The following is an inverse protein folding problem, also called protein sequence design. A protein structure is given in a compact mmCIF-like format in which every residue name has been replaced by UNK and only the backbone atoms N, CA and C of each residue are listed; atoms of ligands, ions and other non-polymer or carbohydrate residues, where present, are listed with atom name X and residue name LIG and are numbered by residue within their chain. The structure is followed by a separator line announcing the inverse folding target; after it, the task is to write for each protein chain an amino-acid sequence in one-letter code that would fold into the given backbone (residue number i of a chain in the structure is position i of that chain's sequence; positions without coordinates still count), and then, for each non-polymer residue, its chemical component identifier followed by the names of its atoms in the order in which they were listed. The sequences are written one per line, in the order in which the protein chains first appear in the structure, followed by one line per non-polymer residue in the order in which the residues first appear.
data_IF_007259915565
#
_entry.id   IF_007259915565
#
_cell.length_a   1.000
_cell.length_b   1.000
_cell.length_c   1.000
_cell.angle_alpha   90.00
_cell.angle_beta   90.00
_cell.angle_gamma   90.00
#
_symmetry.space_group_name_H-M   'P 1'
#
loop_
_entity.id
_entity.type
_entity.pdbx_description
1 polymer ?
#
# COMPACT_ATOMS: atom_id res chain seq x y z
N UNK A 1 33.67 36.03 51.12
CA UNK A 1 34.34 35.31 51.24
C UNK A 1 33.92 33.93 50.65
N UNK A 2 34.59 33.12 49.54
CA UNK A 2 34.53 32.01 49.04
C UNK A 2 33.38 31.21 48.19
N UNK A 3 33.55 30.91 47.15
CA UNK A 3 32.80 29.96 46.28
C UNK A 3 33.60 28.99 46.22
N UNK A 4 33.02 27.34 46.33
CA UNK A 4 32.97 26.58 45.39
C UNK A 4 31.87 26.03 44.45
N UNK A 5 31.76 26.73 43.05
CA UNK A 5 31.93 24.96 42.44
C UNK A 5 31.05 24.18 42.26
N UNK A 6 30.15 24.41 40.64
CA UNK A 6 29.03 23.77 39.83
C UNK A 6 29.59 21.86 39.93
N UNK A 7 28.69 21.51 39.71
CA UNK A 7 28.98 19.74 38.40
C UNK A 7 27.80 18.87 39.58
N UNK A 8 26.47 18.35 38.46
CA UNK A 8 25.58 17.43 39.19
C UNK A 8 24.19 18.25 39.51
N UNK A 9 23.63 19.01 38.43
CA UNK A 9 22.28 17.87 37.72
C UNK A 9 21.92 18.82 37.03
N UNK A 10 22.83 18.71 35.68
CA UNK A 10 22.26 18.75 34.31
C UNK A 10 22.80 17.60 33.13
N UNK A 11 22.23 16.67 33.61
CA UNK A 11 22.96 15.98 32.37
C UNK A 11 21.55 14.56 33.07
N UNK A 12 20.92 13.94 32.03
CA UNK A 12 20.17 12.77 31.42
C UNK A 12 18.79 12.90 31.78
N UNK A 13 17.72 13.73 31.03
CA UNK A 13 16.67 13.42 30.94
C UNK A 13 16.66 13.03 29.91
N UNK A 14 17.46 11.45 29.29
CA UNK A 14 17.30 10.84 28.45
C UNK A 14 17.73 10.04 28.77
N UNK A 15 16.86 8.50 29.35
CA UNK A 15 16.34 7.38 29.51
C UNK A 15 15.69 6.68 29.76
N UNK A 16 14.55 6.17 29.19
CA UNK A 16 13.74 5.69 28.95
C UNK A 16 11.85 6.17 29.56
N UNK A 17 11.86 6.70 28.67
CA UNK A 17 10.04 6.91 28.06
C UNK A 17 9.52 6.78 26.76
N UNK A 18 10.55 6.42 26.22
CA UNK A 18 10.49 6.17 24.79
C UNK A 18 8.85 5.53 25.02
N UNK A 19 7.62 6.38 24.42
CA UNK A 19 6.43 5.89 24.42
C UNK A 19 6.63 4.83 23.22
N UNK A 20 6.96 3.47 24.03
CA UNK A 20 6.43 2.65 23.05
C UNK A 20 5.14 2.46 22.54
N UNK A 21 4.40 3.02 21.42
CA UNK A 21 3.33 2.80 20.42
C UNK A 21 3.22 1.49 20.77
N UNK A 22 2.52 0.82 21.36
CA UNK A 22 2.21 -0.22 21.21
C UNK A 22 1.66 -1.17 20.26
N UNK A 23 1.99 -2.01 19.90
CA UNK A 23 1.21 -2.63 18.00
C UNK A 23 -0.49 -3.29 18.77
N UNK A 24 -1.00 -2.13 19.85
CA UNK A 24 -2.58 -2.05 19.99
C UNK A 24 -3.16 -0.76 19.14
N UNK A 25 -2.20 0.34 19.02
CA UNK A 25 -2.99 1.26 18.34
C UNK A 25 -2.76 1.29 16.61
N UNK A 26 -2.11 0.30 16.02
CA UNK A 26 -1.96 -0.04 14.95
C UNK A 26 -3.27 -0.79 13.69
N UNK A 27 -4.04 -0.10 14.25
CA UNK A 27 -5.32 -0.64 13.48
C UNK A 27 -6.07 0.67 12.16
N UNK A 28 -6.34 0.31 11.31
CA UNK A 28 -6.98 0.89 10.12
C UNK A 28 -8.31 1.32 9.69
N UNK A 29 -8.92 2.37 10.38
CA UNK A 29 -10.37 2.39 10.07
C UNK A 29 -10.77 2.34 8.22
N UNK A 30 -12.04 1.83 8.34
CA UNK A 30 -12.15 1.84 6.93
C UNK A 30 -12.00 2.63 5.66
N UNK A 31 -12.04 4.03 5.44
CA UNK A 31 -11.27 4.60 5.06
C UNK A 31 -9.72 4.42 4.11
N UNK A 32 -8.56 4.25 5.33
CA UNK A 32 -7.20 4.11 5.46
C UNK A 32 -7.67 2.50 5.00
N UNK A 33 -8.36 1.59 5.12
CA UNK A 33 -8.35 -0.02 4.24
C UNK A 33 -8.49 0.12 3.10
N UNK A 34 -9.65 1.15 2.55
CA UNK A 34 -9.67 1.33 1.09
C UNK A 34 -8.52 2.15 0.34
N UNK A 35 -7.88 2.61 0.72
CA UNK A 35 -6.31 3.70 0.44
C UNK A 35 -5.40 2.27 0.26
N UNK A 36 -5.20 1.31 1.46
CA UNK A 36 -4.77 0.11 1.53
C UNK A 36 -4.51 -0.46 0.17
N UNK A 37 -6.37 -1.19 0.00
CA UNK A 37 -6.30 -1.73 -0.70
C UNK A 37 -6.39 -0.90 -2.18
N UNK A 38 -6.38 0.31 -2.67
CA UNK A 38 -6.43 1.09 -3.73
C UNK A 38 -4.58 1.09 -4.47
N UNK A 39 -4.16 1.43 -2.83
CA UNK A 39 -2.59 1.14 -3.20
C UNK A 39 -2.16 0.21 -3.71
N UNK A 40 -2.44 -0.69 -2.65
CA UNK A 40 -1.75 -2.14 -2.97
C UNK A 40 -2.16 -2.68 -4.40
N UNK A 41 -3.70 -2.83 -5.06
CA UNK A 41 -3.77 -2.96 -6.41
C UNK A 41 -3.48 -2.19 -7.44
N UNK A 42 -2.93 -0.91 -7.59
CA UNK A 42 -2.20 -0.42 -8.52
C UNK A 42 -0.93 -0.82 -7.98
N UNK A 43 0.30 -0.65 -7.49
CA UNK A 43 1.20 -0.81 -7.01
C UNK A 43 1.78 -2.73 -7.84
N UNK A 44 0.32 -3.74 -7.41
CA UNK A 44 0.51 -5.04 -7.34
C UNK A 44 0.12 -5.11 -8.71
N UNK A 45 -0.86 -4.33 -9.72
CA UNK A 45 -0.93 -4.43 -11.37
C UNK A 45 -0.02 -4.07 -11.94
N UNK A 46 1.32 -3.23 -11.90
CA UNK A 46 2.41 -2.84 -12.49
C UNK A 46 2.91 -4.02 -12.07
N UNK A 47 3.66 -4.57 -10.99
CA UNK A 47 4.47 -5.62 -10.58
C UNK A 47 3.50 -6.95 -11.58
N UNK A 48 2.44 -7.31 -11.68
CA UNK A 48 1.57 -8.39 -12.27
C UNK A 48 1.68 -7.91 -13.92
N UNK A 49 1.83 -6.88 -14.60
CA UNK A 49 1.87 -6.53 -16.07
C UNK A 49 3.67 -7.29 -16.32
N UNK A 50 4.51 -6.64 -15.41
CA UNK A 50 5.64 -6.69 -15.36
C UNK A 50 6.40 -8.71 -15.93
N UNK A 51 5.72 -9.00 -14.97
CA UNK A 51 5.89 -10.86 -14.81
C UNK A 51 5.18 -11.51 -16.16
N UNK A 52 4.23 -10.78 -16.61
CA UNK A 52 3.25 -11.14 -17.09
C UNK A 52 3.46 -11.05 -19.07
N UNK A 53 4.77 -10.17 -19.15
CA UNK A 53 5.52 -9.72 -20.41
C UNK A 53 5.69 -10.94 -21.37
N UNK A 54 6.26 -11.96 -20.79
CA UNK A 54 6.13 -13.12 -21.65
C UNK A 54 5.10 -14.04 -21.84
N UNK A 55 3.53 -14.32 -21.51
CA UNK A 55 2.70 -15.14 -21.98
C UNK A 55 2.12 -13.59 -22.29
N UNK A 56 1.74 -12.70 -22.41
CA UNK A 56 1.34 -11.52 -23.56
C UNK A 56 1.85 -11.38 -24.73
N UNK A 57 3.40 -11.74 -24.71
CA UNK A 57 4.00 -10.94 -26.21
C UNK A 57 3.28 -9.80 -26.41
N UNK A 58 2.78 -9.66 -27.85
CA UNK A 58 2.33 -8.87 -28.79
C UNK A 58 1.68 -7.35 -27.56
N UNK A 59 0.28 -8.33 -27.04
CA UNK A 59 -0.14 -7.43 -26.26
C UNK A 59 0.38 -6.67 -24.86
N UNK A 60 1.45 -6.87 -24.83
CA UNK A 60 1.83 -6.69 -22.93
C UNK A 60 2.00 -5.12 -23.58
N UNK A 61 2.47 -4.33 -24.74
CA UNK A 61 2.77 -3.18 -24.54
C UNK A 61 0.99 -2.09 -24.40
N UNK A 62 0.24 -2.50 -25.51
CA UNK A 62 -1.29 -2.48 -25.46
C UNK A 62 -1.98 -2.66 -23.57
N UNK A 63 -1.31 -3.53 -23.08
CA UNK A 63 -1.87 -3.42 -21.69
C UNK A 63 -1.14 -2.79 -20.81
N UNK A 64 0.17 -2.35 -20.69
CA UNK A 64 0.91 -1.11 -20.09
C UNK A 64 -0.06 0.62 -20.77
N UNK A 65 -0.46 0.58 -21.80
CA UNK A 65 -0.94 1.85 -21.95
C UNK A 65 -1.92 1.84 -21.67
N UNK A 66 -2.93 1.08 -21.56
CA UNK A 66 -4.31 0.80 -21.39
C UNK A 66 -4.27 1.08 -19.47
N UNK A 67 -3.45 0.44 -18.79
CA UNK A 67 -2.66 0.55 -17.33
C UNK A 67 -2.70 2.41 -17.19
N UNK A 68 -1.98 2.45 -17.99
CA UNK A 68 -1.25 4.18 -17.78
C UNK A 68 -2.59 5.00 -17.97
N UNK A 69 -3.05 4.86 -19.13
CA UNK A 69 -4.29 5.52 -19.50
C UNK A 69 -5.65 5.90 -18.72
N UNK A 70 -5.27 4.94 -18.07
CA UNK A 70 -7.04 4.27 -17.06
C UNK A 70 -6.49 6.07 -15.55
N UNK A 71 -5.47 6.07 -15.67
CA UNK A 71 -5.26 7.02 -14.58
C UNK A 71 -5.24 6.62 -13.09
N UNK A 72 -4.74 5.21 -13.21
CA UNK A 72 -4.65 4.53 -12.07
C UNK A 72 -3.08 4.95 -11.42
N UNK A 73 -2.32 5.08 -12.50
CA UNK A 73 -0.93 5.61 -12.06
C UNK A 73 -1.04 7.68 -11.09
N UNK A 74 -2.04 8.09 -11.54
CA UNK A 74 -2.80 9.27 -11.25
C UNK A 74 -2.72 9.22 -10.12
N UNK A 75 -4.15 8.48 -9.67
CA UNK A 75 -4.86 7.95 -8.09
C UNK A 75 -3.75 7.19 -6.83
N UNK A 76 -2.94 6.57 -7.46
CA UNK A 76 -1.42 6.13 -7.27
C UNK A 76 -0.60 7.13 -6.24
N UNK A 77 -0.12 8.46 -7.03
CA UNK A 77 0.65 9.33 -7.02
C UNK A 77 -0.47 10.08 -5.63
N UNK A 78 -1.97 10.59 -6.02
CA UNK A 78 -2.48 11.41 -4.90
C UNK A 78 -2.31 10.44 -3.93
N UNK A 79 -3.12 9.35 -3.29
CA UNK A 79 -2.59 7.99 -2.26
C UNK A 79 -1.34 7.99 -1.83
N UNK A 80 -0.42 8.89 -2.74
CA UNK A 80 1.24 8.31 -1.84
C UNK A 80 1.33 9.91 -1.40
N UNK A 81 1.16 11.11 -1.69
CA UNK A 81 1.26 12.36 -1.05
C UNK A 81 0.46 12.49 0.14
N UNK A 82 -1.09 12.03 0.03
CA UNK A 82 -1.76 11.75 1.18
C UNK A 82 -1.13 10.76 2.63
N UNK A 83 -0.68 9.78 2.05
CA UNK A 83 0.47 8.61 2.89
C UNK A 83 1.56 9.94 3.46
N UNK A 84 2.12 10.12 2.46
CA UNK A 84 3.81 10.75 3.00
C UNK A 84 3.38 12.43 3.66
N UNK A 85 2.42 12.48 3.66
CA UNK A 85 1.88 13.94 4.32
C UNK A 85 1.60 13.64 5.93
N UNK A 86 1.56 12.92 6.17
CA UNK A 86 1.12 11.95 7.86
C UNK A 86 2.22 10.84 8.67
N UNK A 87 3.32 11.64 8.26
CA UNK A 87 4.49 10.98 8.75
C UNK A 87 4.73 10.31 10.15
N UNK A 88 4.03 10.19 10.97
CA UNK A 88 4.02 9.80 11.75
C UNK A 88 3.12 8.30 12.70
N UNK A 89 1.92 8.32 11.90
CA UNK A 89 1.37 6.55 12.33
C UNK A 89 1.62 5.56 11.29
N UNK A 90 2.49 5.85 10.04
CA UNK A 90 1.51 4.73 8.95
C UNK A 90 2.67 3.70 9.06
N UNK A 91 3.82 3.53 9.38
CA UNK A 91 4.35 2.21 9.14
C UNK A 91 3.86 1.08 8.66
N UNK A 92 2.97 0.57 9.49
CA UNK A 92 2.19 -0.41 8.98
C UNK A 92 1.41 -0.26 8.07
N UNK A 93 0.87 0.83 7.84
CA UNK A 93 -0.03 1.02 6.63
C UNK A 93 0.75 0.44 5.11
N UNK A 94 1.99 1.18 5.44
CA UNK A 94 2.82 0.88 4.17
C UNK A 94 3.18 -0.52 3.85
N UNK A 95 3.33 -1.09 5.29
CA UNK A 95 4.15 -2.65 5.09
C UNK A 95 2.81 -3.42 4.89
N UNK A 96 1.70 -2.92 5.10
CA UNK A 96 0.14 -3.58 4.85
C UNK A 96 0.16 -3.51 3.29
N UNK A 97 0.77 -2.22 2.11
CA UNK A 97 0.26 -1.72 0.98
C UNK A 97 1.54 -2.75 0.52
N UNK A 98 2.30 -3.20 0.83
CA UNK A 98 3.31 -4.09 0.11
C UNK A 98 3.37 -5.40 0.73
N UNK A 99 2.12 -6.27 1.36
CA UNK A 99 1.79 -7.10 1.49
C UNK A 99 0.98 -7.38 0.38
N UNK A 100 -0.01 -6.55 0.57
CA UNK A 100 -1.18 -6.35 -0.91
C UNK A 100 -0.94 -6.15 -2.18
N UNK A 101 -0.05 -5.44 -2.10
CA UNK A 101 0.74 -5.63 -3.58
C UNK A 101 1.42 -6.93 -4.01
N UNK A 102 2.23 -7.33 -2.97
CA UNK A 102 2.86 -8.73 -3.92
C UNK A 102 1.81 -9.55 -3.83
N UNK A 103 0.94 -9.78 -2.45
CA UNK A 103 -0.55 -10.77 -3.23
C UNK A 103 -0.85 -10.63 -4.32
N UNK A 104 -1.96 -9.45 -5.00
CA UNK A 104 -2.31 -8.61 -5.69
C UNK A 104 -1.55 -9.23 -6.95
N UNK A 105 -0.48 -8.75 -6.80
CA UNK A 105 0.56 -9.17 -8.28
C UNK A 105 0.98 -10.36 -8.61
N UNK A 106 1.12 -11.72 -7.54
CA UNK A 106 0.79 -13.17 -7.28
C UNK A 106 -0.48 -13.97 -8.12
N UNK A 107 -1.43 -13.56 -7.44
CA UNK A 107 -2.77 -13.66 -7.77
C UNK A 107 -3.17 -13.40 -9.22
N UNK A 108 -2.69 -12.40 -10.15
CA UNK A 108 -3.08 -11.66 -11.34
C UNK A 108 -1.83 -12.40 -12.47
N UNK A 109 -0.58 -12.81 -12.07
CA UNK A 109 0.43 -13.29 -12.70
C UNK A 109 0.77 -15.08 -12.16
N UNK A 110 0.10 -15.56 -11.25
CA UNK A 110 -0.11 -16.36 -11.42
C UNK A 110 0.52 -17.70 -12.13
N UNK A 111 -0.06 -17.61 -13.66
CA UNK A 111 0.44 -18.27 -14.80
C UNK A 111 -0.12 -17.28 -16.24
N UNK A 112 0.15 -17.99 -17.54
CA UNK A 112 -0.42 -17.36 -18.78
C UNK A 112 -1.67 -17.18 -18.60
N UNK A 113 -2.76 -18.14 -18.09
CA UNK A 113 -3.99 -17.87 -17.80
C UNK A 113 -4.39 -16.50 -16.88
N UNK A 114 -3.48 -16.70 -15.99
CA UNK A 114 -3.92 -15.45 -15.50
C UNK A 114 -3.71 -14.18 -15.76
N UNK A 115 -2.49 -14.03 -16.72
CA UNK A 115 -1.87 -13.24 -17.28
C UNK A 115 -2.77 -12.53 -18.46
N UNK A 116 -3.71 -13.35 -19.13
CA UNK A 116 -4.46 -13.13 -20.05
C UNK A 116 -5.40 -12.56 -19.51
N UNK A 117 -6.21 -12.75 -18.53
CA UNK A 117 -7.42 -11.94 -17.46
C UNK A 117 -6.52 -10.80 -17.11
N UNK A 118 -5.43 -11.09 -16.81
CA UNK A 118 -5.33 -9.47 -16.10
C UNK A 118 -5.50 -8.69 -17.47
N UNK A 119 -4.75 -8.72 -18.81
CA UNK A 119 -4.49 -7.57 -19.59
C UNK A 119 -6.24 -7.45 -19.84
N UNK A 120 -7.08 -8.20 -20.05
CA UNK A 120 -8.43 -8.38 -20.19
C UNK A 120 -9.31 -7.20 -19.31
N UNK A 121 -9.02 -7.28 -17.64
CA UNK A 121 -9.31 -6.60 -16.48
C UNK A 121 -8.75 -5.49 -16.77
N UNK A 122 -7.35 -4.67 -17.33
CA UNK A 122 -7.24 -3.79 -17.30
C UNK A 122 -7.83 -2.80 -18.34
N UNK A 123 -7.74 -3.57 -19.84
CA UNK A 123 -9.18 -3.17 -20.83
C UNK A 123 -10.05 -2.74 -20.27
N UNK A 124 -10.53 -2.80 -19.04
CA UNK A 124 -11.93 -2.34 -18.58
C UNK A 124 -11.75 -1.57 -17.51
N UNK A 125 -10.07 -1.01 -16.75
CA UNK A 125 -10.06 -0.12 -15.93
C UNK A 125 -10.19 1.15 -16.02
N UNK A 126 -10.34 1.50 -17.28
CA UNK A 126 -10.84 3.00 -17.60
C UNK A 126 -11.97 3.55 -17.00
N UNK A 127 -13.08 2.96 -16.72
CA UNK A 127 -13.83 3.67 -16.30
C UNK A 127 -13.90 3.19 -14.33
N UNK A 128 -14.41 4.30 -14.03
CA UNK A 128 -14.09 5.02 -12.03
C UNK A 128 -14.79 3.70 -11.21
N UNK A 129 -16.04 3.21 -11.99
CA UNK A 129 -16.75 2.33 -11.50
C UNK A 129 -16.50 1.27 -11.19
N UNK A 130 -15.64 0.15 -12.32
CA UNK A 130 -14.92 -0.63 -12.65
C UNK A 130 -13.59 -0.56 -11.40
N UNK A 131 -12.89 0.07 -11.08
CA UNK A 131 -11.91 1.04 -10.23
C UNK A 131 -12.59 0.53 -8.96
N UNK A 132 -13.74 1.20 -8.94
CA UNK A 132 -13.79 1.04 -7.28
C UNK A 132 -14.44 -0.19 -6.95
N UNK A 133 -14.84 -0.73 -7.89
CA UNK A 133 -15.01 -2.70 -7.55
C UNK A 133 -14.22 -3.11 -7.02
N UNK A 134 -13.03 -3.19 -8.29
CA UNK A 134 -11.70 -3.90 -7.59
C UNK A 134 -11.63 -3.75 -6.74
N UNK A 135 -11.06 -2.16 -6.10
CA UNK A 135 -11.02 -1.49 -4.79
C UNK A 135 -11.29 -2.06 -3.73
N UNK A 136 -13.04 -2.64 -3.82
CA UNK A 136 -14.33 -3.28 -2.79
C UNK A 136 -13.58 -4.42 -2.65
N UNK A 137 -13.15 -5.39 -3.61
CA UNK A 137 -12.81 -6.75 -3.15
C UNK A 137 -11.86 -6.76 -3.08
N UNK A 138 -10.78 -5.98 -3.32
CA UNK A 138 -9.59 -6.33 -2.59
C UNK A 138 -9.13 -5.56 -1.14
N UNK A 139 -10.21 -4.62 -0.47
CA UNK A 139 -10.48 -4.21 0.98
C UNK A 139 -10.90 -5.44 1.41
N UNK A 140 -11.78 -6.22 0.82
CA UNK A 140 -12.11 -7.27 1.81
C UNK A 140 -11.20 -8.39 1.65
N UNK A 141 -10.81 -8.61 0.99
CA UNK A 141 -9.43 -9.77 1.21
C UNK A 141 -8.36 -9.16 2.15
N UNK A 142 -7.77 -8.06 2.18
CA UNK A 142 -7.23 -7.39 3.19
C UNK A 142 -7.50 -7.77 4.35
N UNK A 143 -9.05 -7.15 4.76
CA UNK A 143 -9.36 -7.97 6.44
C UNK A 143 -9.14 -8.91 6.73
N UNK A 144 -9.06 -10.47 5.48
CA UNK A 144 -8.56 -11.37 5.72
C UNK A 144 -7.09 -12.14 6.28
N UNK A 145 -6.21 -11.04 5.74
CA UNK A 145 -5.01 -10.73 5.96
C UNK A 145 -4.44 -10.94 7.40
N UNK A 146 -3.65 -12.34 7.70
CA UNK A 146 -2.90 -12.19 9.39
C UNK A 146 -2.56 -10.92 9.76
N UNK A 147 -1.61 -9.93 8.75
CA UNK A 147 -1.18 -8.76 9.05
C UNK A 147 -2.07 -8.01 9.44
N UNK A 148 -3.52 -7.79 9.33
CA UNK A 148 -4.76 -6.71 8.93
C UNK A 148 -4.74 -6.51 11.02
N UNK A 149 -5.44 -5.44 10.98
CA UNK A 149 -6.10 -5.43 12.18
C UNK A 149 -7.46 -3.87 11.95
N UNK A 150 -8.32 -4.25 12.74
CA UNK A 150 -9.64 -3.60 12.33
C UNK A 150 -9.65 -2.80 13.67
N UNK A 151 -9.84 -1.64 13.68
CA UNK A 151 -10.06 -0.48 14.57
C UNK A 151 -11.81 -1.08 15.09
N UNK A 152 -12.26 -0.74 16.17
CA UNK A 152 -13.88 -1.14 16.49
C UNK A 152 -14.30 0.22 16.31
#
# INVERSE_FOLDING_TARGET
MRLPLPHVLFAIALSAAGTVARAADQCLSKAELMDVARMGSVMGLGGALKRCGNCLGERYQKTVDSYEESGMLVEFRRAEVAVQSSQSKFEYADELVRVAARKFASDMSADCTACERTADTVGTLASADMRSKLYDAEAAKITQMPAYKSCP
#
